data_IF_629951145763
#
_entry.id   IF_629951145763
#
_cell.length_a   1.000
_cell.length_b   1.000
_cell.length_c   1.000
_cell.angle_alpha   90.00
_cell.angle_beta   90.00
_cell.angle_gamma   90.00
#
_symmetry.space_group_name_H-M   'P 1'
#
loop_
_entity.id
_entity.type
_entity.pdbx_description
1 polymer ?
#
# COMPACT_ATOMS: atom_id res chain seq x y z
N UNK A 1 -14.27 0.19 -27.74
CA UNK A 1 -14.17 1.27 -26.49
C UNK A 1 -14.96 0.29 -24.76
N UNK A 2 -14.18 -0.34 -24.10
CA UNK A 2 -14.30 -1.26 -23.45
C UNK A 2 -14.50 -0.63 -22.23
N UNK A 3 -15.79 -0.44 -21.45
CA UNK A 3 -15.96 -0.14 -20.16
C UNK A 3 -15.71 -1.45 -19.10
N UNK A 4 -14.32 -1.22 -19.07
CA UNK A 4 -13.54 -2.55 -18.69
C UNK A 4 -13.55 -2.00 -17.30
N UNK A 5 -15.01 -2.08 -16.52
CA UNK A 5 -15.50 -1.80 -15.02
C UNK A 5 -14.23 -2.80 -14.09
N UNK A 6 -13.06 -1.90 -13.52
CA UNK A 6 -12.34 -2.86 -12.15
C UNK A 6 -13.12 -3.50 -11.73
N UNK A 7 -13.55 -5.08 -11.67
CA UNK A 7 -14.34 -5.64 -10.63
C UNK A 7 -13.05 -5.80 -9.60
N UNK A 8 -13.78 -5.51 -8.32
CA UNK A 8 -13.42 -5.83 -7.35
C UNK A 8 -13.78 -7.74 -6.81
N UNK A 9 -12.54 -7.88 -6.04
CA UNK A 9 -12.78 -9.42 -5.49
C UNK A 9 -13.68 -9.08 -3.97
N UNK A 10 -14.30 -9.98 -3.70
CA UNK A 10 -15.51 -8.93 -2.08
C UNK A 10 -14.21 -9.58 -0.89
N UNK A 11 -12.91 -9.62 -1.23
CA UNK A 11 -11.68 -9.45 -0.33
C UNK A 11 -10.90 -8.39 -0.78
N UNK A 12 -11.18 -7.98 -1.79
CA UNK A 12 -10.69 -6.19 -1.86
C UNK A 12 -11.55 -5.79 -1.07
N UNK A 13 -13.08 -5.64 -1.89
CA UNK A 13 -13.69 -4.76 -1.33
C UNK A 13 -13.73 -4.57 0.33
N UNK A 14 -13.09 -5.75 1.26
CA UNK A 14 -13.04 -5.95 2.37
C UNK A 14 -11.63 -5.10 2.82
N UNK A 15 -10.44 -5.87 2.45
CA UNK A 15 -9.36 -4.24 2.66
C UNK A 15 -9.89 -3.15 2.18
N UNK A 16 -10.28 -2.78 1.54
CA UNK A 16 -10.57 -1.28 1.13
C UNK A 16 -11.34 -0.62 2.17
N UNK A 17 -13.02 -1.40 2.46
CA UNK A 17 -13.99 -1.04 3.38
C UNK A 17 -12.24 -0.62 4.86
N UNK A 18 -11.82 -1.80 5.26
CA UNK A 18 -11.34 -2.12 6.34
C UNK A 18 -10.25 -0.68 6.49
N UNK A 19 -9.70 -0.18 5.04
CA UNK A 19 -8.88 1.26 5.16
C UNK A 19 -9.22 2.25 5.23
N UNK A 20 -10.85 2.22 4.87
CA UNK A 20 -11.64 3.46 4.67
C UNK A 20 -11.89 3.88 6.33
N UNK A 21 -12.82 2.78 6.79
CA UNK A 21 -12.52 2.76 8.33
C UNK A 21 -11.43 3.54 9.54
N UNK A 22 -10.31 3.34 8.25
CA UNK A 22 -8.99 4.35 9.10
C UNK A 22 -8.30 5.41 8.74
N UNK A 23 -9.70 5.99 7.77
CA UNK A 23 -9.06 7.33 7.12
C UNK A 23 -8.55 6.72 5.71
N UNK A 24 -8.10 5.59 4.94
CA UNK A 24 -7.28 5.52 3.92
C UNK A 24 -8.38 5.32 2.48
N UNK A 25 -8.85 6.87 2.16
CA UNK A 25 -9.50 6.30 1.01
C UNK A 25 -9.01 6.40 -0.66
N UNK A 26 -8.97 6.08 -1.74
CA UNK A 26 -9.00 5.88 -3.06
C UNK A 26 -8.51 7.37 -3.15
N UNK A 27 -7.62 7.69 -3.76
CA UNK A 27 -7.15 9.08 -4.57
C UNK A 27 -6.98 8.99 -5.55
N UNK A 28 -7.50 8.28 -6.54
CA UNK A 28 -7.45 7.65 -8.14
C UNK A 28 -8.43 6.84 -7.81
N UNK A 29 -9.10 7.11 -9.39
CA UNK A 29 -9.21 5.30 -9.72
C UNK A 29 -8.72 4.42 -9.41
N UNK A 30 -9.59 2.88 -9.08
CA UNK A 30 -8.17 1.96 -9.23
C UNK A 30 -7.67 1.64 -10.22
N UNK A 31 -6.50 0.68 -10.48
CA UNK A 31 -5.73 0.39 -11.37
C UNK A 31 -5.68 -1.76 -10.90
N UNK A 32 -5.42 -1.80 -12.29
CA UNK A 32 -5.64 -3.46 -12.42
C UNK A 32 -4.27 -4.27 -11.24
N UNK A 33 -3.51 -2.88 -11.42
CA UNK A 33 -2.42 -3.36 -10.39
C UNK A 33 -2.13 -2.55 -9.12
N UNK A 34 -2.35 -1.72 -8.69
CA UNK A 34 -2.34 -0.94 -7.40
C UNK A 34 -3.78 -0.34 -6.99
N UNK A 35 -3.92 -0.14 -5.76
CA UNK A 35 -5.20 0.87 -5.27
C UNK A 35 -3.93 2.27 -4.81
N UNK A 36 -4.35 3.17 -5.08
CA UNK A 36 -3.32 4.16 -4.23
C UNK A 36 -4.38 4.61 -3.41
N UNK A 37 -4.04 4.85 -1.84
CA UNK A 37 -4.82 5.23 -0.39
C UNK A 37 -4.36 6.39 -0.36
N UNK A 38 -5.11 7.36 0.54
CA UNK A 38 -4.66 8.41 0.88
C UNK A 38 -5.16 8.76 2.15
N UNK A 39 -4.64 9.25 3.05
CA UNK A 39 -5.08 8.73 4.61
C UNK A 39 -5.92 10.40 4.41
N UNK A 40 -6.93 10.69 5.09
CA UNK A 40 -7.76 11.82 5.19
C UNK A 40 -7.01 12.97 5.98
N UNK A 41 -6.92 13.87 6.27
CA UNK A 41 -6.11 14.76 6.87
C UNK A 41 -4.55 14.76 6.89
N UNK A 42 -3.92 13.36 6.60
CA UNK A 42 -2.60 13.77 6.52
C UNK A 42 -2.45 12.96 4.98
N UNK A 43 -0.74 13.76 4.69
CA UNK A 43 -0.05 13.17 3.48
C UNK A 43 0.26 12.17 3.86
N UNK A 44 0.33 10.82 4.12
CA UNK A 44 0.56 9.59 3.86
C UNK A 44 -0.07 9.03 2.72
N UNK A 45 0.27 8.21 2.15
CA UNK A 45 -0.27 7.86 0.82
C UNK A 45 0.43 6.39 1.28
N UNK A 46 -0.37 5.16 0.65
CA UNK A 46 0.36 3.94 0.40
C UNK A 46 -0.66 3.04 -0.60
N UNK A 47 0.10 2.03 -1.40
CA UNK A 47 -0.16 1.67 -2.57
C UNK A 47 -0.53 0.04 -2.02
N UNK A 48 -2.16 -0.21 -2.24
CA UNK A 48 -2.30 -1.95 -1.94
C UNK A 48 -2.10 -2.67 -3.40
N UNK A 49 -1.57 -3.62 -2.99
CA UNK A 49 -0.66 -4.33 -4.31
C UNK A 49 -1.64 -5.27 -4.50
N UNK A 50 -2.38 -5.32 -5.40
CA UNK A 50 -3.64 -6.19 -6.19
C UNK A 50 -3.14 -6.94 -6.63
N UNK A 51 -2.66 -7.01 -7.64
CA UNK A 51 -1.72 -8.21 -8.10
C UNK A 51 -1.55 -9.40 -6.56
N UNK A 52 -0.66 -8.79 -5.77
CA UNK A 52 -0.63 -9.35 -4.72
C UNK A 52 -1.94 -10.00 -3.85
N UNK A 53 -2.89 -9.51 -3.85
CA UNK A 53 -4.38 -9.53 -3.52
C UNK A 53 -4.87 -10.70 -4.15
N UNK A 54 -4.92 -10.69 -5.39
CA UNK A 54 -5.55 -11.12 -6.40
C UNK A 54 -5.46 -12.71 -6.21
N UNK A 55 -4.36 -12.57 -5.29
CA UNK A 55 -3.55 -14.26 -4.75
C UNK A 55 -3.53 -14.28 -3.60
N UNK A 56 -4.20 -13.65 -2.76
CA UNK A 56 -4.91 -13.76 -1.50
C UNK A 56 -3.62 -13.17 -0.44
N UNK A 57 -2.56 -12.53 -1.14
CA UNK A 57 -2.17 -11.75 -0.32
C UNK A 57 -1.97 -10.44 0.28
N UNK A 58 -2.15 -9.99 1.36
CA UNK A 58 -2.49 -8.56 1.65
C UNK A 58 -0.70 -7.93 1.65
N UNK A 59 -0.29 -7.44 0.55
CA UNK A 59 0.95 -6.49 0.62
C UNK A 59 0.26 -4.87 0.49
N UNK A 60 1.27 -4.37 1.12
CA UNK A 60 1.24 -2.63 0.70
C UNK A 60 2.33 -2.31 0.67
N UNK A 61 2.64 -1.08 -0.17
CA UNK A 61 3.60 -0.43 -0.36
C UNK A 61 3.63 0.81 0.36
N UNK A 62 4.65 0.97 0.92
CA UNK A 62 4.70 1.63 1.90
C UNK A 62 6.08 2.77 1.04
N UNK A 63 5.95 4.22 1.54
CA UNK A 63 6.71 5.33 1.06
C UNK A 63 8.51 4.34 1.92
N UNK A 64 9.35 5.01 1.04
CA UNK A 64 10.72 4.87 1.14
C UNK A 64 11.15 5.66 2.59
N UNK A 65 10.42 6.87 2.72
CA UNK A 65 10.68 7.70 3.54
C UNK A 65 9.99 7.34 4.57
N UNK A 66 9.10 6.74 5.25
CA UNK A 66 8.01 6.16 6.32
C UNK A 66 9.52 5.10 7.40
N UNK A 67 9.32 5.86 8.43
CA UNK A 67 9.58 5.34 9.59
C UNK A 67 9.66 3.87 9.92
N UNK A 68 10.10 2.78 9.22
CA UNK A 68 9.83 1.13 9.65
C UNK A 68 10.23 0.87 10.77
N UNK A 69 10.94 1.54 11.88
CA UNK A 69 11.24 1.38 12.76
C UNK A 69 10.09 1.16 13.82
N UNK A 70 9.01 2.13 13.65
CA UNK A 70 7.48 2.08 14.28
C UNK A 70 7.16 1.30 13.72
N UNK A 71 7.01 0.56 13.00
CA UNK A 71 6.81 -0.77 12.12
C UNK A 71 6.85 -2.39 12.40
N UNK A 72 8.38 -2.12 13.02
CA UNK A 72 8.95 -3.49 13.75
C UNK A 72 8.35 -3.73 15.10
N UNK A 73 7.81 -5.27 14.86
CA UNK A 73 7.18 -5.74 16.38
C UNK A 73 5.89 -5.44 16.02
N UNK A 74 4.93 -5.19 15.05
CA UNK A 74 3.56 -5.43 14.72
C UNK A 74 3.35 -6.65 14.77
N UNK A 75 2.29 -7.20 15.18
CA UNK A 75 2.53 -8.63 15.02
C UNK A 75 1.77 -8.84 13.79
N UNK A 76 1.89 -10.07 12.98
CA UNK A 76 1.65 -10.29 11.46
C UNK A 76 2.20 -9.26 10.44
N UNK A 77 2.99 -8.28 10.81
CA UNK A 77 4.41 -8.17 9.54
C UNK A 77 5.05 -8.47 9.62
N UNK A 78 5.58 -8.37 8.24
CA UNK A 78 6.73 -8.98 7.43
C UNK A 78 6.98 -7.61 6.59
N UNK A 79 8.28 -7.10 7.40
CA UNK A 79 8.80 -5.82 6.47
C UNK A 79 9.91 -6.57 5.44
N UNK A 80 10.24 -6.06 4.46
CA UNK A 80 11.46 -6.59 3.93
C UNK A 80 12.64 -5.81 3.90
N UNK A 81 13.89 -6.12 3.96
CA UNK A 81 14.82 -5.43 3.95
C UNK A 81 15.28 -4.65 2.97
N UNK A 82 14.62 -4.70 1.97
CA UNK A 82 15.13 -4.08 0.77
C UNK A 82 13.54 -3.46 -0.05
N UNK A 83 13.64 -2.43 -0.40
CA UNK A 83 12.76 -1.71 -1.74
C UNK A 83 12.18 -2.82 -2.35
N UNK A 84 11.03 -2.56 -3.13
CA UNK A 84 10.69 -3.55 -4.53
C UNK A 84 9.89 -1.95 -5.29
N UNK A 85 10.65 -2.05 -6.56
CA UNK A 85 10.11 -1.45 -7.86
C UNK A 85 8.54 -1.55 -8.18
N UNK A 86 7.49 -0.74 -8.36
CA UNK A 86 6.38 -0.72 -9.23
C UNK A 86 6.11 0.17 -9.44
N UNK A 87 5.65 0.23 -11.25
CA UNK A 87 5.68 1.21 -11.45
C UNK A 87 3.68 2.09 -11.72
N UNK A 88 3.34 1.50 -11.02
CA UNK A 88 1.98 1.85 -10.33
C UNK A 88 2.12 3.06 -9.44
N UNK A 89 3.10 3.21 -8.21
CA UNK A 89 2.68 3.74 -7.23
C UNK A 89 4.10 5.59 -7.86
N UNK A 90 2.22 6.26 -8.02
CA UNK A 90 2.54 7.49 -8.77
C UNK A 90 3.57 8.75 -7.93
N UNK A 91 3.55 8.39 -6.42
CA UNK A 91 3.66 9.80 -5.88
C UNK A 91 5.13 9.29 -4.78
N UNK A 92 5.14 8.25 -5.32
CA UNK A 92 6.58 7.57 -4.54
C UNK A 92 7.62 7.57 -5.53
N UNK A 93 9.10 8.17 -4.93
CA UNK A 93 10.18 8.56 -5.36
C UNK A 93 10.90 7.59 -6.35
N UNK A 94 11.30 7.68 -7.49
CA UNK A 94 11.73 7.03 -8.81
C UNK A 94 13.17 6.73 -8.67
N UNK A 95 13.65 6.03 -8.82
CA UNK A 95 15.46 5.74 -9.33
C UNK A 95 15.37 4.45 -10.50
N UNK A 96 16.42 5.02 -11.28
CA UNK A 96 17.10 3.91 -11.43
C UNK A 96 17.65 2.15 -11.44
N UNK A 97 16.67 1.27 -11.60
CA UNK A 97 16.57 -0.26 -10.96
C UNK A 97 17.37 -0.84 -12.05
N UNK A 98 17.06 -1.02 -13.45
CA UNK A 98 17.76 -1.82 -14.36
C UNK A 98 17.57 -1.07 -15.74
N UNK A 99 18.14 -0.93 -16.23
CA UNK A 99 17.85 -0.24 -17.75
C UNK A 99 17.83 1.29 -17.63
N UNK A 100 17.14 2.03 -18.40
CA UNK A 100 17.35 3.40 -18.78
C UNK A 100 16.10 4.32 -18.24
N UNK A 101 14.68 3.62 -17.64
CA UNK A 101 13.40 4.58 -17.13
C UNK A 101 13.57 4.30 -15.79
N UNK A 102 13.09 5.41 -15.05
CA UNK A 102 13.25 5.54 -13.50
C UNK A 102 12.00 4.69 -13.45
N UNK A 103 11.86 3.94 -12.14
CA UNK A 103 10.77 3.27 -11.67
C UNK A 103 9.94 3.59 -10.66
N UNK A 104 8.80 3.73 -9.58
CA UNK A 104 9.08 4.21 -8.55
C UNK A 104 9.02 2.75 -7.65
N UNK A 105 9.59 3.09 -6.45
CA UNK A 105 10.20 2.14 -5.32
C UNK A 105 9.50 2.20 -3.93
N UNK A 106 9.50 1.43 -3.20
CA UNK A 106 8.81 1.50 -1.62
C UNK A 106 8.85 0.14 -1.22
N UNK A 107 8.45 0.17 0.69
CA UNK A 107 8.98 -1.02 1.32
C UNK A 107 7.29 -1.59 0.53
N UNK A 108 7.55 -2.91 -0.09
CA UNK A 108 6.06 -3.45 0.02
C UNK A 108 5.94 -4.68 2.15
N UNK A 109 5.35 -4.57 2.24
CA UNK A 109 5.09 -4.73 3.40
C UNK A 109 4.06 -5.94 3.45
N UNK A 110 4.10 -6.66 3.73
CA UNK A 110 3.02 -8.29 3.89
C UNK A 110 2.24 -7.93 5.27
N UNK A 111 1.30 -8.49 4.95
CA UNK A 111 0.21 -8.77 6.42
C UNK A 111 -0.41 -10.06 6.21
N UNK A 112 0.20 -10.47 7.19
CA UNK A 112 -0.29 -12.18 7.55
C UNK A 112 -2.42 -12.14 7.42
N UNK A 113 -2.95 -11.20 7.95
CA UNK A 113 -4.66 -11.29 7.89
C UNK A 113 -4.41 -9.49 8.17
N UNK A 114 -6.06 -9.80 8.10
CA UNK A 114 -7.06 -8.53 8.34
C UNK A 114 -6.75 -7.43 9.12
N UNK A 115 -6.32 -7.86 10.61
CA UNK A 115 -5.93 -7.62 11.78
C UNK A 115 -4.18 -6.91 11.68
N UNK A 116 -3.44 -7.73 11.03
CA UNK A 116 -2.30 -7.10 10.82
C UNK A 116 -2.29 -5.91 10.07
N UNK A 117 -3.27 -5.84 8.58
CA UNK A 117 -3.58 -5.19 7.77
C UNK A 117 -3.95 -3.75 8.41
N UNK A 118 -5.06 -3.81 9.32
CA UNK A 118 -5.15 -2.83 10.31
C UNK A 118 -4.32 -2.29 11.02
N UNK A 119 -3.77 -3.40 12.15
CA UNK A 119 -3.03 -2.17 12.86
C UNK A 119 -1.49 -1.63 11.91
N UNK A 120 -1.24 -1.97 10.99
CA UNK A 120 -0.40 -1.48 9.69
C UNK A 120 -1.09 0.37 9.48
N UNK A 121 -2.51 -0.11 9.33
CA UNK A 121 -2.89 1.32 8.60
C UNK A 121 -3.17 2.31 10.09
N UNK A 122 -3.45 1.67 10.98
CA UNK A 122 -3.23 2.45 12.55
C UNK A 122 -2.06 2.83 12.48
N UNK A 123 -0.95 2.50 12.67
CA UNK A 123 0.25 2.80 12.85
C UNK A 123 0.63 3.99 12.13
N UNK A 124 0.93 3.44 10.10
CA UNK A 124 1.04 4.94 9.83
C UNK A 124 -0.59 5.81 9.83
N UNK A 125 -1.42 5.90 10.50
CA UNK A 125 -2.50 6.84 11.11
C UNK A 125 -1.95 7.93 11.76
N UNK A 126 -1.33 7.32 12.62
CA UNK A 126 -0.94 7.83 14.00
C UNK A 126 0.51 8.83 13.51
N UNK A 127 0.27 10.03 14.30
CA UNK A 127 1.23 11.36 13.69
C UNK A 127 2.72 10.73 14.41
N UNK A 128 3.41 11.83 13.29
CA UNK A 128 4.66 11.18 13.32
C UNK A 128 5.28 11.94 14.74
N UNK A 129 5.72 10.88 15.72
CA UNK A 129 6.28 11.83 17.24
C UNK A 129 7.32 12.47 17.23
N UNK A 130 6.78 14.06 17.22
CA UNK A 130 7.94 14.76 17.70
C UNK A 130 9.66 14.23 17.91
#
# INVERSE_FOLDING_TARGET
>A
MTDDRIRLSGFEERLLALADERGFTPSKPLTVKCAELEHRGRATVIYLDREKTARGVIAVFVSPESDLGSLRGIPGLTIPADVQHHSGMTRFPRRINRGKTPTAYGYLIRCADLSAYGRLLDRLAAPASP
#
